data_IF_212260697440
#
_entry.id   IF_212260697440
#
_cell.length_a   1.000
_cell.length_b   1.000
_cell.length_c   1.000
_cell.angle_alpha   90.00
_cell.angle_beta   90.00
_cell.angle_gamma   90.00
#
_symmetry.space_group_name_H-M   'P 1'
#
loop_
_entity.id
_entity.type
_entity.pdbx_description
1 polymer ?
#
# COMPACT_ATOMS: atom_id res chain seq x y z
N UNK A 1 -1.85 -16.87 28.71
CA UNK A 1 -0.69 -15.99 28.45
C UNK A 1 -1.75 -14.42 28.09
N UNK A 2 -1.77 -13.77 29.28
CA UNK A 2 -2.41 -12.55 29.60
C UNK A 2 -1.65 -11.52 28.26
N UNK A 3 -2.68 -11.54 27.09
CA UNK A 3 -2.18 -10.19 25.96
C UNK A 3 -1.97 -9.22 26.42
N UNK A 4 -1.23 -8.66 27.15
CA UNK A 4 -0.86 -7.21 27.80
C UNK A 4 -0.86 -6.28 26.56
N UNK A 5 -1.68 -5.34 26.38
CA UNK A 5 -1.19 -4.27 25.31
C UNK A 5 0.35 -3.48 25.22
N UNK A 6 0.75 -3.54 26.44
CA UNK A 6 1.97 -3.17 26.47
C UNK A 6 3.21 -4.39 25.94
N UNK A 7 2.97 -5.72 26.26
CA UNK A 7 3.71 -6.65 25.63
C UNK A 7 3.58 -6.71 24.12
N UNK A 8 2.32 -6.29 23.43
CA UNK A 8 2.21 -6.37 21.84
C UNK A 8 2.89 -4.97 21.93
N UNK A 9 2.81 -4.04 22.17
CA UNK A 9 3.54 -2.24 21.71
C UNK A 9 5.13 -3.05 22.06
N UNK A 10 5.96 -3.86 23.00
CA UNK A 10 6.95 -4.19 23.12
C UNK A 10 7.84 -4.71 21.81
N UNK A 11 6.97 -6.29 21.60
CA UNK A 11 7.18 -7.35 20.13
C UNK A 11 7.18 -6.14 19.10
N UNK A 12 5.96 -5.11 18.55
CA UNK A 12 6.68 -4.37 17.58
C UNK A 12 7.38 -3.51 17.77
N UNK A 13 7.74 -3.02 19.11
CA UNK A 13 8.90 -1.78 18.48
C UNK A 13 10.19 -2.45 18.61
N UNK A 14 10.35 -3.75 18.23
CA UNK A 14 11.24 -4.51 17.86
C UNK A 14 11.34 -4.78 16.74
N UNK A 15 9.96 -5.32 16.21
CA UNK A 15 9.88 -6.12 14.88
C UNK A 15 9.99 -5.09 14.02
N UNK A 16 9.07 -3.45 14.05
CA UNK A 16 9.26 -2.40 13.41
C UNK A 16 10.83 -1.71 12.67
N UNK A 17 11.78 -1.73 13.32
CA UNK A 17 12.59 -0.63 13.19
C UNK A 17 13.32 -0.91 11.64
N UNK A 18 13.43 -2.81 11.23
CA UNK A 18 14.30 -3.09 10.13
C UNK A 18 13.24 -2.69 8.91
N UNK A 19 12.34 -2.42 9.13
CA UNK A 19 11.29 -2.25 8.29
C UNK A 19 10.65 -0.18 7.53
N UNK A 20 11.69 0.71 8.95
CA UNK A 20 11.51 2.07 8.87
C UNK A 20 11.66 2.52 7.50
N UNK A 21 12.66 2.14 7.14
CA UNK A 21 13.30 2.76 5.98
C UNK A 21 12.46 2.44 4.51
N UNK A 22 11.89 1.68 4.88
CA UNK A 22 10.62 1.16 3.40
C UNK A 22 9.46 1.64 3.92
N UNK A 23 9.08 1.85 5.39
CA UNK A 23 7.58 2.62 5.52
C UNK A 23 7.92 4.58 5.15
N UNK A 24 8.90 4.74 5.56
CA UNK A 24 9.65 6.19 5.10
C UNK A 24 9.93 6.07 3.48
N UNK A 25 10.39 5.71 3.05
CA UNK A 25 10.61 5.81 1.36
C UNK A 25 9.22 5.48 1.06
N UNK A 26 8.08 4.78 0.95
CA UNK A 26 7.05 4.27 0.90
C UNK A 26 5.77 5.92 0.88
N UNK A 27 5.90 6.31 2.53
CA UNK A 27 5.25 7.40 2.51
C UNK A 27 5.68 8.84 2.04
N UNK A 28 7.61 9.35 1.99
CA UNK A 28 8.04 10.08 1.26
C UNK A 28 7.53 9.86 -0.28
N UNK A 29 7.11 8.76 -0.74
CA UNK A 29 6.72 8.47 -2.14
C UNK A 29 5.37 9.08 -2.73
N UNK A 30 4.66 8.59 -1.53
CA UNK A 30 3.01 9.10 -1.41
C UNK A 30 2.99 10.61 -1.22
N UNK A 31 3.76 11.12 -0.38
CA UNK A 31 3.81 12.59 -0.41
C UNK A 31 3.79 13.43 -1.40
N UNK A 32 4.97 12.98 -1.95
CA UNK A 32 5.89 13.59 -3.41
C UNK A 32 4.45 13.26 -3.92
N UNK A 33 3.59 12.32 -4.67
CA UNK A 33 3.08 12.52 -6.17
C UNK A 33 1.22 13.07 -5.41
N UNK A 34 1.17 12.69 -4.26
CA UNK A 34 0.10 14.54 -3.58
C UNK A 34 0.58 15.26 -4.28
N UNK A 35 1.80 15.48 -3.73
CA UNK A 35 1.98 17.01 -3.80
C UNK A 35 2.63 17.19 -5.16
N UNK A 36 2.60 16.89 -6.19
CA UNK A 36 2.89 17.37 -7.81
C UNK A 36 1.66 17.21 -7.74
N UNK A 37 0.61 16.43 -7.90
CA UNK A 37 -0.64 15.96 -7.86
C UNK A 37 -1.26 17.51 -8.19
N UNK A 38 -1.37 17.64 -6.25
CA UNK A 38 -2.36 19.17 -6.17
C UNK A 38 -1.19 20.74 -6.94
N UNK A 39 0.03 20.49 -7.15
CA UNK A 39 0.47 21.87 -7.86
C UNK A 39 -0.13 21.81 -8.91
N UNK A 40 -0.44 20.43 -10.05
CA UNK A 40 -1.10 20.57 -10.92
C UNK A 40 -2.52 20.59 -11.15
N UNK A 41 -3.05 21.24 -9.99
CA UNK A 41 -4.80 21.57 -9.86
C UNK A 41 -5.84 20.42 -9.81
N UNK A 42 -4.72 18.84 -9.18
CA UNK A 42 -5.42 17.82 -9.24
C UNK A 42 -6.32 17.94 -7.80
N UNK A 43 -7.64 17.80 -8.04
CA UNK A 43 -8.78 17.64 -6.77
C UNK A 43 -9.03 15.92 -6.71
N UNK A 44 -9.12 15.47 -5.98
CA UNK A 44 -9.13 14.17 -5.27
C UNK A 44 -11.11 13.41 -5.45
N UNK A 45 -11.64 14.67 -6.03
CA UNK A 45 -13.20 14.83 -6.16
C UNK A 45 -13.66 14.30 -7.52
N UNK A 46 -12.98 15.40 -8.18
CA UNK A 46 -13.63 15.19 -9.46
C UNK A 46 -12.89 14.22 -10.48
N UNK A 47 -11.38 13.70 -10.21
CA UNK A 47 -11.22 12.56 -11.45
C UNK A 47 -10.91 11.12 -11.09
N UNK A 48 -12.27 10.63 -11.85
CA UNK A 48 -12.49 9.19 -11.83
C UNK A 48 -11.44 8.67 -12.86
N UNK A 49 -10.50 7.67 -12.10
CA UNK A 49 -9.16 7.26 -13.24
C UNK A 49 -9.36 5.56 -12.93
N UNK A 50 -10.68 4.88 -13.72
CA UNK A 50 -10.72 3.64 -14.16
C UNK A 50 -9.69 2.61 -14.48
N UNK A 51 -8.53 3.33 -15.10
CA UNK A 51 -7.79 1.83 -15.68
C UNK A 51 -5.98 1.73 -14.38
N UNK A 52 -6.27 3.32 -13.62
CA UNK A 52 -5.67 3.50 -11.91
C UNK A 52 -6.11 2.45 -10.63
N UNK A 53 -7.44 2.49 -10.92
CA UNK A 53 -7.90 1.45 -10.37
C UNK A 53 -7.91 -0.11 -10.30
N UNK A 54 -7.61 -0.47 -11.97
CA UNK A 54 -7.28 -2.12 -12.35
C UNK A 54 -6.12 -2.37 -11.79
N UNK A 55 -4.90 -0.98 -12.65
CA UNK A 55 -3.71 -1.66 -12.03
C UNK A 55 -3.10 -1.72 -10.45
N UNK A 56 -4.10 -1.02 -9.94
CA UNK A 56 -4.02 -0.91 -8.20
C UNK A 56 -4.28 -2.58 -7.64
N UNK A 57 -5.74 -2.81 -8.18
CA UNK A 57 -6.16 -4.11 -7.82
C UNK A 57 -4.83 -5.18 -8.89
N UNK A 58 -4.56 -5.32 -9.63
CA UNK A 58 -3.63 -6.15 -10.09
C UNK A 58 -2.22 -5.82 -9.47
N UNK A 59 -1.49 -4.83 -8.96
CA UNK A 59 -0.51 -4.67 -8.01
C UNK A 59 -0.62 -5.37 -6.48
N UNK A 60 -2.05 -5.15 -5.87
CA UNK A 60 -2.57 -5.57 -4.96
C UNK A 60 -2.59 -6.87 -5.06
N UNK A 61 -3.04 -7.74 -5.95
CA UNK A 61 -3.07 -9.47 -6.17
C UNK A 61 -1.92 -10.04 -6.42
N UNK A 62 -0.52 -9.14 -7.23
CA UNK A 62 0.87 -9.64 -7.11
C UNK A 62 1.13 -9.51 -5.99
N UNK A 63 1.07 -8.67 -4.84
CA UNK A 63 1.70 -8.92 -3.57
C UNK A 63 0.90 -10.10 -2.95
N UNK A 64 0.34 -10.94 -3.26
CA UNK A 64 0.13 -12.68 -2.83
C UNK A 64 1.59 -13.21 -3.01
N UNK A 65 2.08 -12.58 -4.28
CA UNK A 65 3.40 -13.65 -4.75
C UNK A 65 4.66 -13.12 -4.33
N UNK A 66 4.57 -11.68 -4.47
CA UNK A 66 6.19 -11.26 -3.82
C UNK A 66 6.11 -11.33 -2.20
N UNK A 67 5.15 -10.80 -1.26
CA UNK A 67 5.55 -10.65 0.05
C UNK A 67 5.73 -11.87 0.30
N UNK A 68 5.82 -13.59 0.33
CA UNK A 68 6.25 -14.30 0.72
C UNK A 68 7.75 -14.45 -0.03
N UNK A 69 8.18 -14.18 -1.05
CA UNK A 69 9.28 -13.98 -1.82
C UNK A 69 10.01 -13.51 -0.43
N UNK A 70 9.68 -11.76 -0.75
CA UNK A 70 10.80 -10.71 0.03
C UNK A 70 10.70 -11.20 1.76
N UNK A 71 9.51 -11.81 2.26
CA UNK A 71 9.62 -12.64 3.65
C UNK A 71 10.37 -13.84 3.74
N UNK A 72 11.15 -14.59 2.93
CA UNK A 72 11.63 -15.60 2.79
C UNK A 72 10.33 -16.74 3.50
N UNK A 73 8.94 -16.45 3.69
CA UNK A 73 8.10 -17.74 3.99
C UNK A 73 7.20 -18.30 3.12
N UNK A 74 6.93 -19.17 3.28
CA UNK A 74 6.12 -20.11 2.52
C UNK A 74 4.77 -19.70 2.82
N UNK A 75 3.76 -19.66 1.41
CA UNK A 75 2.33 -19.93 1.96
C UNK A 75 1.70 -20.98 2.46
N UNK A 76 2.76 -22.16 2.82
CA UNK A 76 2.31 -23.28 3.21
C UNK A 76 2.43 -23.00 5.01
N UNK A 77 3.00 -22.20 5.56
CA UNK A 77 2.92 -21.80 6.79
C UNK A 77 1.87 -21.05 6.98
N UNK A 78 1.02 -20.72 6.16
CA UNK A 78 -0.19 -20.01 6.38
C UNK A 78 -0.92 -21.03 6.75
N UNK A 79 -1.46 -21.33 8.38
CA UNK A 79 -1.87 -22.47 8.74
C UNK A 79 -3.69 -22.02 9.37
N UNK A 80 -3.70 -20.90 9.57
CA UNK A 80 -4.19 -20.23 10.56
C UNK A 80 -5.23 -19.13 9.63
N UNK A 81 -6.59 -18.57 10.25
CA UNK A 81 -7.32 -17.72 9.38
C UNK A 81 -6.92 -16.39 9.76
N UNK A 82 -6.23 -15.87 10.93
CA UNK A 82 -5.49 -14.96 11.03
C UNK A 82 -4.29 -14.46 10.01
N UNK A 83 -3.82 -16.05 9.61
CA UNK A 83 -2.63 -15.75 8.82
C UNK A 83 -2.92 -15.04 7.38
N UNK A 84 -4.45 -15.56 6.80
CA UNK A 84 -4.91 -15.40 5.39
C UNK A 84 -5.72 -14.10 5.82
N UNK A 85 -5.68 -13.79 6.59
CA UNK A 85 -6.68 -12.20 7.17
C UNK A 85 -5.45 -11.01 7.12
N UNK A 86 -4.15 -11.59 7.69
CA UNK A 86 -2.91 -10.64 7.74
C UNK A 86 -2.40 -10.42 6.07
N UNK A 87 -2.29 -11.64 5.26
CA UNK A 87 -2.45 -11.64 3.84
C UNK A 87 -2.88 -10.88 3.13
N UNK A 88 -4.54 -11.04 3.15
CA UNK A 88 -5.98 -9.92 2.38
C UNK A 88 -5.40 -8.40 2.99
N UNK A 89 -5.16 -8.30 4.38
CA UNK A 89 -5.34 -7.05 4.27
C UNK A 89 -3.65 -6.33 4.00
N UNK A 90 -2.56 -7.17 3.73
CA UNK A 90 -1.62 -6.75 3.41
C UNK A 90 -2.00 -6.18 1.68
N UNK A 91 -2.56 -7.34 1.04
CA UNK A 91 -2.29 -6.53 -0.31
C UNK A 91 -3.71 -5.98 -0.38
N UNK A 92 -4.22 -5.72 0.01
CA UNK A 92 -5.52 -4.36 0.34
C UNK A 92 -4.74 -3.32 0.48
N UNK A 93 -3.96 -3.07 1.25
CA UNK A 93 -2.34 -1.74 1.57
C UNK A 93 -1.65 -1.53 0.35
N UNK A 94 -1.65 -2.94 0.06
CA UNK A 94 -0.49 -2.58 -1.71
C UNK A 94 -0.87 -1.92 -2.27
N UNK A 95 -2.64 -2.14 -2.46
CA UNK A 95 -3.91 -1.58 -3.91
C UNK A 95 -3.85 -0.15 -3.04
N UNK A 96 -4.06 -0.44 -2.08
CA UNK A 96 -4.40 0.93 -1.58
C UNK A 96 -3.02 2.34 -1.70
N UNK A 97 -2.32 2.05 -1.80
CA UNK A 97 -0.86 2.77 -1.73
C UNK A 97 -0.52 3.17 -3.49
N UNK A 98 -0.86 1.76 -3.96
CA UNK A 98 -0.48 1.74 -5.66
C UNK A 98 -1.74 2.81 -6.45
N UNK A 99 -2.88 2.70 -5.81
CA UNK A 99 -3.81 3.30 -5.90
C UNK A 99 -3.60 4.85 -5.59
N UNK A 100 -3.66 5.15 -4.73
CA UNK A 100 -2.97 6.61 -4.07
C UNK A 100 -1.65 7.38 -4.93
N UNK A 101 -0.76 6.50 -5.40
CA UNK A 101 0.44 6.75 -6.02
C UNK A 101 -0.04 7.20 -7.49
N UNK A 102 -0.97 5.81 -7.75
CA UNK A 102 -1.16 5.97 -9.68
C UNK A 102 -2.31 7.37 -10.05
N UNK A 103 -3.23 7.35 -9.28
CA UNK A 103 -4.75 8.31 -8.90
C UNK A 103 -3.83 9.56 -9.95
N UNK A 104 -2.75 10.55 -9.02
CA UNK A 104 -2.79 11.41 -8.76
C UNK A 104 -1.63 11.66 -10.28
N UNK A 105 -0.73 10.65 -10.27
CA UNK A 105 -0.18 10.57 -11.92
C UNK A 105 -0.91 10.07 -13.33
N UNK A 106 -2.01 9.69 -13.28
CA UNK A 106 -2.66 9.63 -14.00
C UNK A 106 -3.69 10.34 -14.57
N UNK A 107 -3.64 11.52 -13.66
CA UNK A 107 -3.99 13.28 -14.09
C UNK A 107 -3.31 13.84 -14.67
N UNK A 108 -2.07 13.73 -14.32
CA UNK A 108 -0.52 14.63 -15.10
C UNK A 108 -0.51 13.65 -16.33
N UNK A 109 -0.43 12.73 -16.84
CA UNK A 109 -0.23 11.94 -18.26
C UNK A 109 -1.64 12.69 -18.87
N UNK A 110 -3.18 12.48 -18.59
CA UNK A 110 -4.26 12.42 -19.47
C UNK A 110 -4.54 14.27 -19.44
N UNK A 111 -3.92 14.88 -18.43
CA UNK A 111 -3.92 16.64 -18.93
C UNK A 111 -5.31 16.57 -18.32
N UNK A 112 -5.61 17.68 -18.15
CA UNK A 112 -6.97 18.36 -17.74
C UNK A 112 -7.76 18.04 -19.37
N UNK A 113 -9.07 17.41 -19.18
CA UNK A 113 -9.98 16.67 -20.18
C UNK A 113 -10.71 18.63 -20.36
N UNK A 114 -10.34 19.14 -21.65
CA UNK A 114 -11.16 20.39 -21.82
C UNK A 114 -12.18 19.55 -22.44
N UNK A 115 -13.79 19.32 -21.61
CA UNK A 115 -14.77 19.80 -22.07
C UNK A 115 -14.99 21.16 -22.71
#
# INVERSE_FOLDING_TARGET
MNFTLSGILAVMSHAIPPFLPLILATLALLVVAQLVGRLRGYRFADYRCLPAGIIALLAGVSSLWWLPMLTHSRLGLVATVTDWAALVAAALGVALITWLVLHPLSYLVRGPRRH
#
